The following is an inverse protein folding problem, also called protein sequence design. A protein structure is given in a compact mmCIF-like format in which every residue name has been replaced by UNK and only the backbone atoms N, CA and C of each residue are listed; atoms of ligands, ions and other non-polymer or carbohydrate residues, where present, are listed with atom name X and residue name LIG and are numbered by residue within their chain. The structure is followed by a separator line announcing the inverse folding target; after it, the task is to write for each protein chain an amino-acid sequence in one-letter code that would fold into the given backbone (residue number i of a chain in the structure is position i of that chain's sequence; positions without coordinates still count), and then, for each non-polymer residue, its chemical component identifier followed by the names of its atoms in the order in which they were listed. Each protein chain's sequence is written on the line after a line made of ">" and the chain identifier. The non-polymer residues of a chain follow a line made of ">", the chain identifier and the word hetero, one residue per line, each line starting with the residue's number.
data_IF_580260348455
#
_entry.id   IF_580260348455
#
_cell.length_a   1.000
_cell.length_b   1.000
_cell.length_c   1.000
_cell.angle_alpha   90.00
_cell.angle_beta   90.00
_cell.angle_gamma   90.00
#
_symmetry.space_group_name_H-M   'P 1'
#
loop_
_entity.id
_entity.type
_entity.pdbx_description
1 polymer ?
#
# COMPACT_ATOMS: atom_id res chain seq x y z
N UNK A 1 -9.05 -11.58 16.52
CA UNK A 1 -7.16 -11.55 17.12
C UNK A 1 -6.87 -10.49 16.19
N UNK A 2 -5.72 -9.69 16.07
CA UNK A 2 -4.64 -9.03 15.21
C UNK A 2 -3.08 -9.04 15.44
N UNK A 3 -2.53 -9.78 14.99
CA UNK A 3 -0.89 -9.54 15.19
C UNK A 3 -0.20 -9.83 14.53
N UNK A 4 0.76 -8.49 14.66
CA UNK A 4 2.25 -8.65 13.48
C UNK A 4 2.80 -9.96 13.61
N UNK A 5 3.19 -10.47 12.21
CA UNK A 5 4.23 -11.55 12.41
C UNK A 5 5.64 -11.13 12.65
N UNK A 6 6.26 -12.38 12.17
CA UNK A 6 7.93 -12.28 12.23
C UNK A 6 8.29 -11.34 10.76
N UNK A 7 9.51 -9.90 11.50
CA UNK A 7 9.71 -9.28 10.07
C UNK A 7 10.10 -9.83 9.21
N UNK A 8 10.09 -9.44 8.04
CA UNK A 8 11.05 -10.24 6.65
C UNK A 8 11.41 -8.95 5.80
N UNK A 9 11.78 -9.72 4.83
CA UNK A 9 12.64 -8.36 3.84
C UNK A 9 11.37 -7.72 3.00
N UNK A 10 10.45 -7.76 3.39
CA UNK A 10 9.05 -7.24 2.58
C UNK A 10 7.95 -6.65 3.49
N UNK A 11 8.21 -6.54 5.35
CA UNK A 11 7.99 -5.95 5.98
C UNK A 11 7.55 -6.13 7.21
N UNK A 12 6.52 -5.76 7.75
CA UNK A 12 5.62 -6.56 9.18
C UNK A 12 4.41 -6.83 8.48
N UNK A 13 4.53 -8.32 8.29
CA UNK A 13 3.29 -8.96 7.79
C UNK A 13 1.80 -9.24 8.87
N UNK A 14 0.80 -8.22 8.83
CA UNK A 14 -0.30 -8.81 9.48
C UNK A 14 -1.03 -9.40 9.31
N UNK A 15 -1.32 -10.54 10.44
CA UNK A 15 -2.27 -11.53 10.37
C UNK A 15 -3.70 -11.37 10.90
N UNK A 16 -4.73 -10.85 10.34
CA UNK A 16 -6.46 -10.75 11.11
C UNK A 16 -7.17 -11.85 10.96
N UNK A 17 -7.54 -12.18 12.51
CA UNK A 17 -8.86 -13.52 12.49
C UNK A 17 -9.67 -13.04 13.07
N UNK A 18 -10.97 -12.98 12.17
CA UNK A 18 -12.03 -12.42 12.84
C UNK A 18 -13.19 -13.57 12.32
N UNK A 19 -13.89 -13.87 12.54
CA UNK A 19 -15.83 -14.54 12.40
C UNK A 19 -16.46 -13.53 11.63
N UNK A 20 -16.99 -13.88 10.65
CA UNK A 20 -18.55 -13.38 10.43
C UNK A 20 -19.32 -14.15 11.28
N UNK A 21 -20.90 -13.32 11.27
CA UNK A 21 -22.03 -13.96 11.49
C UNK A 21 -22.79 -14.68 10.61
N UNK A 22 -22.44 -14.61 9.49
CA UNK A 22 -22.79 -14.99 8.32
C UNK A 22 -22.72 -15.91 7.14
N UNK A 23 -22.91 -17.00 6.57
CA UNK A 23 -22.51 -18.30 5.92
C UNK A 23 -22.32 -18.00 4.97
N UNK A 24 -23.60 -16.70 4.23
CA UNK A 24 -23.71 -16.46 3.16
C UNK A 24 -22.65 -16.24 1.96
N UNK A 25 -22.29 -16.66 1.01
CA UNK A 25 -21.51 -16.55 0.49
C UNK A 25 -20.59 -14.95 -0.15
N UNK A 26 -21.87 -14.11 -0.94
CA UNK A 26 -21.53 -13.09 -1.27
C UNK A 26 -21.38 -12.28 -0.20
N UNK A 27 -22.37 -12.15 1.19
CA UNK A 27 -21.90 -11.58 2.44
C UNK A 27 -20.43 -11.50 2.78
N UNK A 28 -20.39 -12.76 2.97
CA UNK A 28 -18.96 -13.15 3.53
C UNK A 28 -17.71 -12.66 3.05
N UNK A 29 -17.66 -12.63 1.58
CA UNK A 29 -16.94 -12.15 0.39
C UNK A 29 -16.73 -10.56 0.27
N UNK A 30 -17.89 -9.57 0.97
CA UNK A 30 -18.19 -8.53 0.89
C UNK A 30 -17.34 -7.70 2.01
N UNK A 31 -18.37 -8.56 3.20
CA UNK A 31 -17.29 -8.21 4.74
C UNK A 31 -15.58 -8.47 4.41
N UNK A 32 -15.52 -9.60 3.74
CA UNK A 32 -13.51 -9.71 3.98
C UNK A 32 -13.22 -7.86 2.91
N UNK A 33 -13.79 -7.47 1.78
CA UNK A 33 -13.61 -6.64 1.10
C UNK A 33 -13.48 -5.99 1.82
N UNK A 34 -14.79 -5.14 2.56
CA UNK A 34 -14.89 -3.79 3.13
C UNK A 34 -14.10 -3.57 4.24
N UNK A 35 -13.28 -5.11 4.51
CA UNK A 35 -12.04 -5.18 5.59
C UNK A 35 -10.70 -4.03 5.42
N UNK A 36 -10.41 -4.73 3.81
CA UNK A 36 -9.10 -4.52 3.21
C UNK A 36 -9.37 -3.11 2.98
N UNK A 37 -10.11 -2.71 2.01
CA UNK A 37 -10.13 -1.30 1.44
C UNK A 37 -10.12 -0.23 2.87
N UNK A 38 -10.75 -0.60 3.77
CA UNK A 38 -10.85 0.29 5.21
C UNK A 38 -9.37 0.30 5.47
N UNK A 39 -8.76 -0.65 5.58
CA UNK A 39 -7.42 -1.08 6.06
C UNK A 39 -6.22 -0.12 4.83
N UNK A 40 -6.55 -0.03 3.80
CA UNK A 40 -5.85 0.27 2.57
C UNK A 40 -5.97 2.18 2.61
N UNK A 41 -7.51 2.47 2.98
CA UNK A 41 -7.67 3.54 2.93
C UNK A 41 -6.76 4.70 4.21
N UNK A 42 -6.81 3.61 5.47
CA UNK A 42 -6.54 4.36 6.27
C UNK A 42 -4.63 4.52 6.54
N UNK A 43 -4.22 3.34 5.90
CA UNK A 43 -2.52 3.08 6.00
C UNK A 43 -1.97 4.42 5.54
N UNK A 44 -2.50 5.54 4.84
CA UNK A 44 -1.72 6.86 4.31
C UNK A 44 -1.17 7.55 5.68
N UNK A 45 -2.82 7.55 6.44
CA UNK A 45 -2.82 8.59 7.50
C UNK A 45 -1.93 8.07 8.32
N UNK A 46 -1.25 7.06 8.61
CA UNK A 46 -0.25 6.28 9.35
C UNK A 46 1.53 6.52 8.96
N UNK A 47 1.36 7.19 7.77
CA UNK A 47 3.01 6.52 7.14
C UNK A 47 3.00 5.62 6.79
N UNK A 48 1.81 5.11 6.38
CA UNK A 48 2.92 3.64 6.05
C UNK A 48 1.68 3.28 4.91
N UNK A 49 2.94 2.69 4.06
CA UNK A 49 2.36 1.72 2.78
C UNK A 49 2.19 0.45 2.59
N UNK A 50 1.08 -0.18 1.92
CA UNK A 50 1.10 -1.05 1.40
C UNK A 50 2.46 -1.76 0.62
N UNK A 51 2.89 -2.87 1.46
CA UNK A 51 3.96 -3.48 0.26
C UNK A 51 3.80 -4.37 -0.73
N UNK A 52 4.20 -4.03 -1.70
CA UNK A 52 3.99 -4.92 -2.82
C UNK A 52 5.45 -5.17 -3.84
N UNK A 53 6.12 -6.31 -3.89
CA UNK A 53 6.95 -6.15 -4.76
C UNK A 53 6.45 -5.70 -6.52
N UNK A 54 7.57 -5.09 -6.89
CA UNK A 54 8.52 -5.23 -6.40
C UNK A 54 9.28 -4.13 -5.51
N UNK A 55 10.29 -4.66 -4.65
CA UNK A 55 10.61 -3.05 -3.50
C UNK A 55 11.82 -2.38 -4.15
N UNK A 56 12.09 -2.44 -5.81
CA UNK A 56 12.92 -1.29 -5.95
C UNK A 56 11.60 -0.58 -7.00
N UNK A 57 10.21 -0.56 -6.09
CA UNK A 57 8.79 -0.27 -6.73
C UNK A 57 9.00 1.23 -6.90
N UNK A 58 9.64 1.67 -5.52
CA UNK A 58 9.93 3.36 -5.54
C UNK A 58 11.38 3.56 -6.56
N UNK A 59 11.94 2.48 -7.11
CA UNK A 59 13.13 2.68 -8.07
C UNK A 59 12.51 3.34 -9.69
N UNK A 60 10.93 2.71 -9.51
CA UNK A 60 10.41 2.74 -11.16
C UNK A 60 9.22 3.19 -11.52
N UNK A 61 8.21 3.17 -9.92
CA UNK A 61 6.84 4.23 -10.01
C UNK A 61 6.66 4.70 -11.50
N UNK A 62 8.01 5.80 -11.65
CA UNK A 62 8.32 6.23 -12.56
C UNK A 62 9.60 7.06 -13.10
N UNK A 63 10.77 6.71 -11.82
CA UNK A 63 11.80 7.63 -11.76
C UNK A 63 13.00 7.10 -12.99
N UNK A 64 13.30 5.75 -13.52
CA UNK A 64 14.08 5.62 -14.41
C UNK A 64 13.67 5.76 -15.93
N UNK A 65 12.52 5.64 -16.52
CA UNK A 65 12.00 6.43 -17.48
C UNK A 65 11.66 8.03 -18.26
N UNK A 66 12.07 8.56 -16.80
CA UNK A 66 12.13 10.12 -17.53
C UNK A 66 13.38 10.27 -17.61
N UNK A 67 14.47 9.82 -16.99
CA UNK A 67 15.63 9.55 -17.11
C UNK A 67 16.58 9.04 -18.72
N UNK A 68 15.77 8.86 -18.90
CA UNK A 68 15.65 8.90 -20.74
C UNK A 68 14.89 9.58 -21.74
N UNK A 69 15.17 10.87 -21.34
CA UNK A 69 15.10 12.19 -21.47
C UNK A 69 14.16 12.47 -21.99
N UNK A 70 13.03 13.63 -21.40
CA UNK A 70 11.68 14.34 -21.71
C UNK A 70 11.91 15.75 -21.45
N UNK A 71 11.85 16.72 -22.41
CA UNK A 71 12.12 18.09 -22.19
C UNK A 71 11.05 19.14 -21.51
N UNK A 72 10.74 18.51 -20.66
CA UNK A 72 9.71 20.09 -20.00
C UNK A 72 9.59 19.13 -18.39
N UNK A 73 10.53 20.38 -17.87
CA UNK A 73 10.84 20.68 -16.34
C UNK A 73 9.86 21.64 -15.82
N UNK A 74 8.25 21.82 -15.58
CA UNK A 74 7.89 22.53 -15.05
C UNK A 74 8.69 23.05 -13.72
N UNK A 75 9.45 24.14 -13.81
CA UNK A 75 10.14 24.62 -12.91
C UNK A 75 9.66 24.35 -11.11
N UNK A 76 10.16 23.67 -10.49
CA UNK A 76 10.02 23.80 -9.18
C UNK A 76 10.96 25.23 -8.89
N UNK A 77 9.95 26.17 -8.81
CA UNK A 77 10.00 27.03 -7.86
C UNK A 77 10.19 26.36 -6.62
N UNK A 78 11.25 25.69 -6.06
CA UNK A 78 11.18 25.96 -4.35
C UNK A 78 10.90 27.43 -4.26
N UNK A 79 10.35 27.87 -2.86
CA UNK A 79 10.57 28.98 -2.51
C UNK A 79 12.42 29.04 -1.81
N UNK A 80 13.41 28.71 -3.12
CA UNK A 80 14.87 28.92 -2.92
C UNK A 80 15.71 27.38 -2.36
N UNK A 81 16.66 27.98 -3.12
CA UNK A 81 18.06 27.00 -3.46
C UNK A 81 17.92 25.45 -3.41
#
# INVERSE_FOLDING_TARGET
>A
MVRQMQTTAQGIPLEIYCFTTTTVWADYERIQGDIFDYLLAVLPEFGLSLYQQPSGGDLRSGILPAVLGASHIPEAEKHLM
#
